data_IF_462631106107
#
_entry.id   IF_462631106107
#
_cell.length_a   1.000
_cell.length_b   1.000
_cell.length_c   1.000
_cell.angle_alpha   90.00
_cell.angle_beta   90.00
_cell.angle_gamma   90.00
#
_symmetry.space_group_name_H-M   'P 1'
#
loop_
_entity.id
_entity.type
_entity.pdbx_description
1 polymer ?
#
# COMPACT_ATOMS: atom_id res chain seq x y z
N UNK A 1 -58.91 -81.49 37.60
CA UNK A 1 -58.42 -81.29 36.79
C UNK A 1 -58.96 -79.34 36.17
N UNK A 2 -57.63 -79.06 35.78
CA UNK A 2 -57.93 -77.34 34.78
C UNK A 2 -58.14 -76.59 36.30
N UNK A 3 -57.20 -75.70 36.71
CA UNK A 3 -57.18 -73.69 36.64
C UNK A 3 -56.43 -73.20 36.41
N UNK A 4 -56.27 -72.59 35.46
CA UNK A 4 -55.39 -71.23 35.26
C UNK A 4 -54.89 -70.35 35.78
N UNK A 5 -54.09 -70.16 35.97
CA UNK A 5 -53.03 -68.55 36.36
C UNK A 5 -52.67 -67.73 35.11
N UNK A 6 -53.63 -66.98 34.61
CA UNK A 6 -53.52 -65.95 33.73
C UNK A 6 -52.68 -64.62 35.14
N UNK A 7 -51.69 -64.59 33.60
CA UNK A 7 -50.43 -63.16 34.31
C UNK A 7 -50.28 -62.12 33.11
N UNK A 8 -51.22 -61.25 34.41
CA UNK A 8 -51.75 -59.62 33.51
C UNK A 8 -50.38 -59.19 33.30
N UNK A 9 -49.99 -58.74 32.47
CA UNK A 9 -48.36 -57.98 31.96
C UNK A 9 -48.98 -57.08 31.06
N UNK A 10 -49.62 -55.96 31.89
CA UNK A 10 -49.79 -54.44 31.09
C UNK A 10 -49.12 -53.90 30.96
N UNK A 11 -49.07 -53.48 29.37
CA UNK A 11 -48.90 -52.09 29.20
C UNK A 11 -47.66 -50.81 29.47
N UNK A 12 -46.62 -51.37 30.11
CA UNK A 12 -45.93 -50.82 30.15
C UNK A 12 -44.48 -50.47 29.36
N UNK A 13 -44.58 -51.17 28.01
CA UNK A 13 -43.47 -51.75 26.94
C UNK A 13 -43.97 -50.35 25.65
N UNK A 14 -44.95 -49.92 25.52
CA UNK A 14 -45.27 -48.86 24.31
C UNK A 14 -45.24 -47.43 24.89
N UNK A 15 -45.58 -47.30 26.32
CA UNK A 15 -45.33 -45.72 26.39
C UNK A 15 -43.44 -45.79 26.28
N UNK A 16 -43.11 -46.24 26.81
CA UNK A 16 -41.14 -46.29 26.73
C UNK A 16 -41.10 -46.35 25.35
N UNK A 17 -41.30 -47.06 24.45
CA UNK A 17 -41.08 -46.77 23.45
C UNK A 17 -41.35 -45.46 22.96
N UNK A 18 -43.00 -45.01 22.52
CA UNK A 18 -42.99 -43.57 21.98
C UNK A 18 -42.72 -42.73 22.43
N UNK A 19 -42.15 -42.77 24.12
CA UNK A 19 -40.96 -41.58 24.52
C UNK A 19 -39.90 -41.72 24.09
N UNK A 20 -39.41 -42.47 23.58
CA UNK A 20 -37.66 -42.73 23.08
C UNK A 20 -38.05 -42.38 21.31
N UNK A 21 -39.00 -42.24 20.96
CA UNK A 21 -39.09 -41.86 19.79
C UNK A 21 -39.68 -40.49 19.94
N UNK A 22 -40.30 -39.89 20.22
CA UNK A 22 -40.36 -38.37 20.63
C UNK A 22 -39.23 -37.53 21.07
N UNK A 23 -38.42 -38.58 22.09
CA UNK A 23 -36.63 -37.77 22.29
C UNK A 23 -35.91 -38.07 21.31
N UNK A 24 -36.25 -38.69 20.49
CA UNK A 24 -35.07 -38.98 19.24
C UNK A 24 -35.75 -38.19 18.02
N UNK A 25 -36.95 -37.94 18.08
CA UNK A 25 -37.74 -37.11 16.99
C UNK A 25 -37.42 -34.99 17.15
N UNK A 26 -37.15 -34.84 18.56
CA UNK A 26 -36.70 -33.97 19.07
C UNK A 26 -35.54 -34.12 18.73
N UNK A 27 -34.39 -34.62 19.50
CA UNK A 27 -32.93 -34.61 18.84
C UNK A 27 -32.83 -34.29 17.56
N UNK A 28 -33.88 -34.83 16.60
CA UNK A 28 -33.33 -34.82 15.07
C UNK A 28 -34.09 -33.33 14.67
N UNK A 29 -34.91 -33.11 15.36
CA UNK A 29 -35.31 -31.44 14.81
C UNK A 29 -34.48 -30.59 15.36
N UNK A 30 -33.97 -31.04 16.65
CA UNK A 30 -32.92 -30.08 17.68
C UNK A 30 -31.43 -29.55 16.60
N UNK A 31 -31.17 -30.93 16.48
CA UNK A 31 -30.14 -30.78 15.54
C UNK A 31 -30.02 -30.72 13.96
N UNK A 32 -31.00 -30.73 13.20
CA UNK A 32 -31.54 -29.67 12.22
C UNK A 32 -31.81 -27.89 12.25
N UNK A 33 -32.46 -27.71 13.37
CA UNK A 33 -32.18 -26.54 13.32
C UNK A 33 -31.17 -26.06 14.29
N UNK A 34 -29.75 -26.08 14.92
CA UNK A 34 -28.72 -26.00 15.51
C UNK A 34 -27.54 -26.34 14.97
N UNK A 35 -27.84 -27.36 13.37
CA UNK A 35 -26.89 -27.33 12.12
C UNK A 35 -26.90 -26.00 11.87
N UNK A 36 -25.35 -25.45 12.18
CA UNK A 36 -25.16 -24.71 11.07
C UNK A 36 -25.35 -24.94 9.74
N UNK A 37 -26.00 -23.62 8.81
CA UNK A 37 -26.04 -24.07 7.34
C UNK A 37 -24.98 -25.33 6.95
N UNK A 38 -25.30 -26.21 5.92
CA UNK A 38 -24.16 -26.98 5.57
C UNK A 38 -23.43 -25.78 4.67
N UNK A 39 -23.06 -24.86 4.77
CA UNK A 39 -21.87 -24.47 3.64
C UNK A 39 -21.17 -25.34 3.20
N UNK A 40 -21.00 -25.62 1.73
CA UNK A 40 -20.32 -26.17 1.16
C UNK A 40 -19.00 -25.20 1.59
N UNK A 41 -17.97 -25.37 1.35
CA UNK A 41 -16.54 -25.15 1.96
C UNK A 41 -16.32 -24.53 0.47
N UNK A 42 -16.94 -23.68 0.07
CA UNK A 42 -16.73 -22.60 -1.00
C UNK A 42 -15.97 -21.44 -0.12
N UNK A 43 -14.81 -21.92 -0.01
CA UNK A 43 -13.36 -21.18 0.09
C UNK A 43 -13.43 -19.61 0.13
N UNK A 44 -14.41 -18.83 1.06
CA UNK A 44 -14.34 -17.52 0.45
C UNK A 44 -13.07 -16.42 1.27
N UNK A 45 -12.31 -17.26 0.46
CA UNK A 45 -10.46 -16.87 0.54
C UNK A 45 -10.02 -17.71 -0.80
N UNK A 46 -9.37 -17.25 -1.47
CA UNK A 46 -9.16 -18.03 -2.79
C UNK A 46 -7.22 -18.16 -2.62
N UNK A 47 -7.34 -19.37 -3.11
CA UNK A 47 -6.15 -20.13 -2.51
C UNK A 47 -5.15 -19.49 -3.17
N UNK A 48 -3.84 -19.65 -2.98
CA UNK A 48 -2.77 -19.15 -3.91
C UNK A 48 -1.96 -20.09 -4.64
N UNK A 49 -2.11 -19.96 -5.42
CA UNK A 49 -1.88 -21.08 -6.87
C UNK A 49 -0.21 -21.11 -7.19
N UNK A 50 0.74 -20.20 -6.49
CA UNK A 50 1.93 -19.94 -7.26
C UNK A 50 1.80 -19.32 -8.67
N UNK A 51 3.60 -18.74 -8.50
CA UNK A 51 4.21 -18.30 -9.95
C UNK A 51 3.48 -19.15 -11.17
N UNK A 52 3.81 -20.19 -11.02
CA UNK A 52 3.80 -21.49 -12.50
C UNK A 52 2.77 -21.22 -13.11
N UNK A 53 1.65 -20.92 -12.28
CA UNK A 53 0.06 -20.89 -12.94
C UNK A 53 -0.83 -19.88 -13.63
N UNK A 54 0.59 -19.03 -13.87
CA UNK A 54 1.24 -17.45 -15.00
C UNK A 54 1.43 -17.79 -16.10
N UNK A 55 2.79 -18.67 -15.70
CA UNK A 55 4.15 -18.47 -16.01
C UNK A 55 4.27 -19.03 -17.63
N UNK A 56 3.15 -20.30 -18.65
CA UNK A 56 2.59 -20.75 -19.62
C UNK A 56 3.08 -18.92 -20.54
N UNK A 57 3.75 -19.31 -21.93
CA UNK A 57 3.83 -18.29 -22.69
C UNK A 57 3.30 -18.44 -23.71
N UNK A 58 1.77 -18.96 -23.57
CA UNK A 58 0.57 -18.23 -23.89
C UNK A 58 -0.23 -17.65 -23.14
N UNK A 59 -0.06 -17.11 -21.95
CA UNK A 59 0.25 -16.58 -20.63
C UNK A 59 0.77 -15.46 -20.35
N UNK A 60 1.92 -15.11 -19.63
CA UNK A 60 2.33 -14.26 -19.14
C UNK A 60 3.80 -14.95 -19.34
N UNK A 61 4.41 -16.28 -19.98
CA UNK A 61 5.90 -16.60 -19.93
C UNK A 61 6.36 -16.44 -21.41
N UNK A 62 6.01 -15.22 -22.24
CA UNK A 62 6.65 -14.75 -23.51
C UNK A 62 8.09 -13.82 -23.00
N UNK A 63 8.87 -14.78 -23.17
CA UNK A 63 10.51 -13.58 -23.79
C UNK A 63 10.27 -12.09 -24.06
N UNK A 64 9.78 -11.91 -24.98
CA UNK A 64 9.21 -10.65 -25.99
C UNK A 64 7.77 -10.17 -25.73
N UNK A 65 7.39 -9.24 -25.40
CA UNK A 65 6.49 -8.48 -25.33
C UNK A 65 5.49 -8.20 -26.53
N UNK A 66 5.49 -9.44 -27.33
CA UNK A 66 4.66 -9.26 -28.56
C UNK A 66 3.44 -10.07 -28.22
N UNK A 67 2.87 -10.43 -27.37
CA UNK A 67 1.75 -10.63 -27.15
C UNK A 67 0.34 -10.21 -28.22
N UNK A 68 -0.65 -10.99 -28.67
CA UNK A 68 -1.90 -10.22 -29.19
C UNK A 68 -3.01 -9.68 -28.52
N UNK A 69 -3.38 -9.56 -27.13
CA UNK A 69 -4.25 -8.73 -26.31
C UNK A 69 -3.10 -8.76 -25.29
N UNK A 70 -1.84 -8.78 -24.46
CA UNK A 70 -1.38 -7.95 -24.19
C UNK A 70 -0.12 -8.53 -24.14
N UNK A 71 0.62 -7.97 -23.68
CA UNK A 71 2.62 -7.99 -23.65
C UNK A 71 2.37 -9.73 -23.71
N UNK A 72 1.95 -10.28 -22.80
CA UNK A 72 2.09 -12.08 -22.45
C UNK A 72 3.85 -12.25 -21.80
N UNK A 73 4.51 -10.71 -21.55
CA UNK A 73 5.87 -10.92 -21.32
C UNK A 73 6.18 -10.80 -19.59
N UNK A 74 5.24 -10.63 -18.77
CA UNK A 74 5.46 -10.18 -17.54
C UNK A 74 6.01 -10.75 -16.73
N UNK A 75 5.83 -12.17 -16.72
CA UNK A 75 6.61 -13.37 -16.08
C UNK A 75 8.38 -12.59 -16.20
N UNK A 76 8.88 -12.20 -17.06
CA UNK A 76 10.41 -12.10 -17.31
C UNK A 76 10.31 -10.74 -16.83
N UNK A 77 10.01 -9.69 -17.16
CA UNK A 77 9.76 -8.59 -16.21
C UNK A 77 9.77 -8.49 -14.83
N UNK A 78 8.85 -9.08 -13.99
CA UNK A 78 9.20 -9.84 -12.79
C UNK A 78 10.29 -10.52 -12.33
N UNK A 79 10.66 -11.74 -12.99
CA UNK A 79 11.68 -12.59 -12.04
C UNK A 79 13.31 -11.75 -12.70
N UNK A 80 13.11 -10.44 -13.49
CA UNK A 80 14.60 -10.10 -13.89
C UNK A 80 15.22 -8.91 -12.34
N UNK A 81 15.99 -10.05 -11.67
CA UNK A 81 16.33 -9.14 -10.43
C UNK A 81 16.96 -8.07 -10.30
N UNK A 82 17.66 -7.56 -11.12
CA UNK A 82 18.46 -6.42 -11.35
C UNK A 82 18.44 -5.15 -11.61
N UNK A 83 16.29 -5.28 -11.91
CA UNK A 83 15.63 -3.81 -12.42
C UNK A 83 14.67 -3.70 -11.39
N UNK A 84 14.31 -2.64 -11.59
CA UNK A 84 13.16 -2.35 -10.14
C UNK A 84 11.89 -3.25 -10.39
N UNK A 85 11.76 -4.03 -11.67
CA UNK A 85 10.58 -4.57 -11.83
C UNK A 85 10.64 -5.93 -10.69
N UNK A 86 12.05 -6.46 -10.97
CA UNK A 86 12.02 -7.84 -9.96
C UNK A 86 12.60 -7.50 -8.57
N UNK A 87 12.18 -6.58 -7.70
CA UNK A 87 12.75 -6.06 -6.64
C UNK A 87 11.48 -7.25 -5.65
N UNK A 88 10.15 -7.38 -5.94
CA UNK A 88 9.53 -8.06 -5.57
C UNK A 88 9.77 -9.80 -5.38
N UNK A 89 10.15 -9.90 -7.00
CA UNK A 89 10.77 -11.87 -6.63
C UNK A 89 12.11 -12.02 -6.58
N UNK A 90 13.16 -10.86 -5.99
CA UNK A 90 14.08 -11.18 -5.49
C UNK A 90 14.08 -10.53 -3.99
N UNK A 91 12.73 -10.44 -3.27
CA UNK A 91 12.61 -10.07 -1.74
C UNK A 91 12.65 -10.99 -0.90
N UNK A 92 12.51 -12.55 -0.76
CA UNK A 92 13.19 -13.66 0.19
C UNK A 92 14.56 -13.77 0.02
N UNK A 93 15.22 -13.69 -1.40
CA UNK A 93 16.27 -13.72 -1.89
C UNK A 93 17.52 -12.61 -0.83
N UNK A 94 17.01 -11.91 -0.64
CA UNK A 94 17.42 -10.77 0.23
C UNK A 94 17.75 -10.71 1.85
N UNK A 95 16.98 -12.11 2.19
CA UNK A 95 16.86 -12.44 3.35
C UNK A 95 18.40 -12.98 3.71
N UNK A 96 18.69 -13.72 2.65
CA UNK A 96 19.86 -13.81 2.48
C UNK A 96 21.45 -13.87 2.54
N UNK A 97 21.28 -11.91 2.74
CA UNK A 97 22.55 -10.98 2.45
C UNK A 97 23.19 -11.10 3.85
N UNK A 98 24.55 -10.65 3.33
CA UNK A 98 25.29 -10.24 4.80
C UNK A 98 24.77 -9.43 5.91
N UNK A 99 23.72 -7.85 4.96
CA UNK A 99 22.97 -7.23 5.52
C UNK A 99 22.04 -7.96 6.66
N UNK A 100 21.27 -8.84 6.20
CA UNK A 100 20.60 -9.67 6.62
C UNK A 100 20.49 -10.52 7.86
N UNK A 101 21.57 -11.33 7.30
CA UNK A 101 22.02 -11.69 8.63
C UNK A 101 22.87 -10.72 9.88
N UNK A 102 23.23 -9.61 9.33
CA UNK A 102 23.72 -8.73 10.44
C UNK A 102 22.20 -7.99 11.11
N UNK A 103 21.47 -7.29 10.61
CA UNK A 103 19.78 -7.34 11.36
C UNK A 103 19.55 -8.93 12.11
N UNK A 104 19.73 -9.23 11.72
CA UNK A 104 19.09 -11.08 11.98
C UNK A 104 19.94 -10.89 14.08
N UNK A 105 21.48 -10.95 13.55
CA UNK A 105 22.26 -11.04 15.09
C UNK A 105 21.85 -9.71 15.96
N UNK A 106 21.52 -8.31 15.45
CA UNK A 106 21.43 -7.14 16.18
C UNK A 106 20.02 -7.72 16.95
N UNK A 107 19.16 -8.03 16.21
CA UNK A 107 17.79 -8.15 16.71
C UNK A 107 18.14 -10.01 17.90
N UNK A 108 18.82 -10.56 17.93
CA UNK A 108 19.04 -11.39 18.65
C UNK A 108 17.91 -12.70 17.65
N UNK A 109 17.43 -12.91 16.75
CA UNK A 109 16.87 -13.77 16.29
C UNK A 109 17.25 -14.86 15.51
N UNK A 110 17.00 -15.82 14.47
CA UNK A 110 17.80 -16.95 14.36
C UNK A 110 17.44 -16.84 12.49
N UNK A 111 17.28 -17.50 11.75
CA UNK A 111 17.80 -17.40 10.07
C UNK A 111 16.19 -16.19 9.77
N UNK A 112 16.51 -15.30 9.22
CA UNK A 112 16.10 -14.13 8.94
C UNK A 112 15.00 -14.44 7.85
N UNK A 113 15.72 -15.87 7.23
CA UNK A 113 14.57 -16.34 5.87
C UNK A 113 13.58 -16.98 6.46
N UNK A 114 13.45 -17.68 7.63
CA UNK A 114 12.66 -18.28 7.96
C UNK A 114 11.50 -17.43 9.14
N UNK A 115 11.85 -16.36 10.15
CA UNK A 115 11.84 -15.29 10.45
C UNK A 115 10.14 -14.90 10.16
N UNK A 116 9.05 -15.02 10.68
CA UNK A 116 8.31 -14.38 10.51
C UNK A 116 7.52 -12.79 10.57
N UNK A 117 8.69 -11.89 11.51
CA UNK A 117 8.82 -10.54 11.16
C UNK A 117 9.19 -10.51 9.55
N UNK A 118 10.17 -10.72 9.38
CA UNK A 118 10.88 -10.65 7.57
C UNK A 118 9.98 -11.10 6.91
N UNK A 119 9.68 -12.64 6.92
CA UNK A 119 8.47 -12.87 5.95
C UNK A 119 7.48 -12.35 5.37
N UNK A 120 6.31 -11.82 6.52
CA UNK A 120 5.20 -10.93 6.12
C UNK A 120 5.50 -10.17 5.16
N UNK A 121 6.30 -9.43 4.78
CA UNK A 121 7.15 -8.73 3.56
C UNK A 121 7.60 -9.25 2.69
N UNK A 122 8.68 -9.91 3.05
CA UNK A 122 9.10 -10.65 2.15
C UNK A 122 9.16 -12.52 0.93
N UNK A 123 8.14 -12.49 1.46
CA UNK A 123 6.91 -13.77 0.82
C UNK A 123 5.66 -14.02 0.92
N UNK A 124 4.98 -13.76 0.13
CA UNK A 124 3.58 -13.76 0.77
C UNK A 124 2.74 -15.70 0.13
N UNK A 125 3.70 -16.87 -0.15
CA UNK A 125 3.60 -17.62 0.26
C UNK A 125 3.40 -18.10 2.58
N UNK A 126 4.50 -17.23 2.66
CA UNK A 126 4.41 -17.15 4.17
C UNK A 126 3.24 -16.68 5.34
N UNK A 127 2.69 -15.57 4.55
CA UNK A 127 1.30 -14.93 5.31
C UNK A 127 -0.12 -15.65 4.34
N UNK A 128 0.10 -16.28 3.20
CA UNK A 128 -1.05 -16.75 2.33
C UNK A 128 -1.52 -18.37 2.84
N UNK A 129 -2.54 -18.90 2.35
CA UNK A 129 -2.96 -20.34 2.23
C UNK A 129 -2.50 -20.79 0.90
N UNK A 130 -1.60 -22.18 0.80
CA UNK A 130 -1.24 -22.41 -1.25
C UNK A 130 -0.40 -22.95 -0.71
N UNK A 131 -0.20 -23.65 -1.73
CA UNK A 131 1.39 -24.60 -2.43
C UNK A 131 2.68 -23.74 -3.00
N UNK A 132 2.36 -22.45 -2.89
CA UNK A 132 3.47 -21.33 -3.50
C UNK A 132 4.53 -21.76 -2.34
N UNK A 133 5.69 -21.39 -3.34
CA UNK A 133 7.25 -21.63 -2.50
C UNK A 133 7.51 -20.45 -1.87
N UNK A 134 7.64 -20.63 -1.14
CA UNK A 134 8.94 -18.81 -0.20
C UNK A 134 9.65 -18.45 -0.71
N UNK A 135 10.16 -19.24 -1.57
CA UNK A 135 11.52 -18.79 -2.54
C UNK A 135 11.26 -17.46 -3.83
N UNK A 136 10.14 -17.72 -4.07
CA UNK A 136 9.83 -17.20 -4.73
C UNK A 136 9.10 -15.61 -4.31
N UNK A 137 9.13 -15.45 -3.37
CA UNK A 137 9.31 -14.49 -2.64
C UNK A 137 7.77 -13.13 -3.22
N UNK A 138 7.65 -12.14 -3.40
CA UNK A 138 6.53 -11.45 -3.46
C UNK A 138 6.04 -11.96 -4.82
N UNK A 139 5.10 -12.57 -4.91
CA UNK A 139 4.45 -13.06 -6.35
C UNK A 139 3.34 -12.48 -6.71
N UNK A 140 3.14 -12.23 -8.36
CA UNK A 140 1.88 -12.28 -8.75
C UNK A 140 0.54 -11.70 -8.19
N UNK A 141 0.61 -12.74 -7.17
CA UNK A 141 -0.87 -13.27 -6.46
C UNK A 141 -1.16 -11.99 -4.70
N UNK A 142 0.37 -11.58 -4.92
CA UNK A 142 0.29 -10.58 -3.52
C UNK A 142 -0.58 -9.66 -4.38
N UNK A 143 -0.04 -9.04 -5.24
CA UNK A 143 -0.84 -7.80 -6.20
C UNK A 143 -2.20 -8.07 -6.65
N UNK A 144 -2.47 -8.95 -7.72
CA UNK A 144 -3.69 -9.62 -7.97
C UNK A 144 -4.53 -9.94 -7.33
N UNK A 145 -4.17 -10.69 -6.39
CA UNK A 145 -5.16 -11.27 -5.01
C UNK A 145 -5.28 -12.89 -5.82
N UNK A 146 -5.35 -14.12 -4.54
CA UNK A 146 -5.21 -15.09 -4.75
C UNK A 146 -6.32 -15.64 -6.15
N UNK A 147 -5.50 -16.35 -7.14
CA UNK A 147 -5.78 -16.93 -8.21
C UNK A 147 -6.89 -18.12 -8.10
N UNK A 148 -6.49 -18.95 -7.02
CA UNK A 148 -8.02 -19.67 -7.31
C UNK A 148 -9.38 -19.44 -7.81
N UNK A 149 -9.68 -18.50 -6.87
CA UNK A 149 -11.08 -17.69 -7.69
C UNK A 149 -11.05 -17.88 -9.05
N UNK A 150 -10.16 -17.05 -9.59
CA UNK A 150 -10.50 -16.42 -11.06
C UNK A 150 -9.71 -16.67 -11.81
N UNK A 151 -9.12 -17.86 -11.90
CA UNK A 151 -7.71 -18.39 -13.07
C UNK A 151 -8.83 -19.01 -13.96
N UNK A 152 -9.50 -19.28 -13.54
CA UNK A 152 -10.32 -20.47 -14.70
C UNK A 152 -10.58 -19.77 -15.61
N UNK A 153 -11.88 -18.58 -15.51
CA UNK A 153 -12.69 -17.74 -15.96
C UNK A 153 -11.11 -16.72 -16.56
N UNK A 154 -9.74 -16.44 -16.27
CA UNK A 154 -9.30 -16.06 -16.46
C UNK A 154 -8.36 -15.94 -17.88
N UNK A 155 -8.13 -17.65 -17.87
CA UNK A 155 -7.98 -18.33 -19.19
C UNK A 155 -8.97 -18.25 -20.18
N UNK A 156 -10.40 -17.51 -20.19
CA UNK A 156 -10.94 -16.85 -21.01
C UNK A 156 -10.66 -16.32 -22.25
N UNK A 157 -9.95 -16.76 -23.42
CA UNK A 157 -9.51 -16.30 -24.78
C UNK A 157 -11.10 -15.48 -25.34
N UNK A 158 -10.72 -14.09 -25.68
CA UNK A 158 -11.76 -12.80 -26.55
C UNK A 158 -12.12 -13.69 -27.85
N UNK A 159 -13.31 -13.91 -27.70
CA UNK A 159 -13.81 -14.49 -29.48
C UNK A 159 -14.04 -13.54 -30.53
N UNK A 160 -13.63 -14.05 -31.22
CA UNK A 160 -13.97 -13.02 -32.83
C UNK A 160 -15.99 -12.55 -32.45
N UNK A 161 -15.61 -11.69 -32.32
CA UNK A 161 -17.32 -10.85 -32.58
C UNK A 161 -16.97 -9.02 -32.84
N UNK A 162 -18.00 -8.60 -32.97
CA UNK A 162 -18.26 -7.25 -33.52
C UNK A 162 -17.73 -5.88 -31.75
N UNK A 163 -17.89 -6.82 -30.89
CA UNK A 163 -17.94 -5.75 -29.83
C UNK A 163 -16.53 -6.61 -29.03
N UNK A 164 -15.49 -6.66 -29.09
CA UNK A 164 -14.49 -7.43 -28.42
C UNK A 164 -14.48 -6.83 -27.17
N UNK A 165 -13.74 -5.38 -27.11
CA UNK A 165 -14.00 -4.73 -26.16
C UNK A 165 -14.64 -4.54 -24.80
N UNK A 166 -16.23 -5.05 -25.38
CA UNK A 166 -17.25 -5.39 -24.42
C UNK A 166 -16.80 -6.74 -23.97
N UNK A 167 -16.53 -7.22 -24.47
CA UNK A 167 -16.42 -8.95 -23.76
C UNK A 167 -15.26 -9.25 -23.12
N UNK A 168 -14.52 -8.10 -23.61
CA UNK A 168 -13.05 -7.81 -22.50
C UNK A 168 -12.92 -7.97 -21.38
N UNK A 169 -14.32 -6.29 -21.08
CA UNK A 169 -14.31 -5.38 -19.98
C UNK A 169 -15.70 -6.87 -19.57
N UNK A 170 -16.65 -7.26 -19.30
CA UNK A 170 -17.45 -7.98 -18.88
C UNK A 170 -16.19 -9.26 -18.17
N UNK A 171 -15.74 -10.13 -18.89
CA UNK A 171 -14.61 -10.86 -18.43
C UNK A 171 -13.87 -10.63 -17.25
N UNK A 172 -13.12 -9.23 -17.51
CA UNK A 172 -12.27 -8.49 -16.71
C UNK A 172 -13.60 -8.87 -15.29
N UNK A 173 -14.38 -7.94 -15.27
CA UNK A 173 -15.93 -7.50 -14.40
C UNK A 173 -16.06 -8.96 -13.64
N UNK A 174 -16.10 -10.02 -14.47
CA UNK A 174 -15.85 -11.43 -13.91
C UNK A 174 -15.00 -11.91 -12.94
N UNK A 175 -14.20 -11.79 -13.43
CA UNK A 175 -12.83 -11.95 -12.92
C UNK A 175 -12.73 -11.24 -11.29
N UNK A 176 -13.28 -10.20 -11.39
CA UNK A 176 -12.79 -9.00 -10.33
C UNK A 176 -14.37 -9.45 -9.23
N UNK A 177 -15.55 -9.87 -9.57
CA UNK A 177 -16.44 -10.52 -9.07
C UNK A 177 -16.00 -11.92 -8.12
N UNK A 178 -14.69 -12.62 -9.04
CA UNK A 178 -14.25 -14.01 -8.55
C UNK A 178 -12.93 -13.92 -7.43
N UNK A 179 -12.50 -12.56 -7.09
CA UNK A 179 -11.39 -12.22 -6.42
C UNK A 179 -10.11 -11.50 -6.56
N UNK A 180 -10.40 -11.24 -8.23
CA UNK A 180 -9.29 -10.32 -8.84
C UNK A 180 -8.86 -9.27 -8.48
N UNK A 181 -8.07 -9.03 -7.77
CA UNK A 181 -7.97 -7.15 -7.04
C UNK A 181 -8.03 -6.03 -8.32
N UNK A 182 -9.16 -5.01 -8.45
CA UNK A 182 -8.97 -3.96 -9.21
C UNK A 182 -7.58 -2.87 -8.67
N UNK A 183 -6.72 -3.73 -9.77
CA UNK A 183 -5.48 -2.72 -9.57
C UNK A 183 -5.62 -1.16 -10.33
N UNK A 184 -6.89 -1.27 -11.35
CA UNK A 184 -6.95 -0.24 -11.84
C UNK A 184 -7.64 0.94 -10.85
N UNK A 185 -8.12 0.92 -10.04
CA UNK A 185 -8.82 1.77 -8.73
C UNK A 185 -7.46 2.11 -8.40
N UNK A 186 -7.15 3.14 -8.12
CA UNK A 186 -5.93 3.66 -7.15
C UNK A 186 -6.21 3.67 -5.78
N UNK A 187 -7.72 3.52 -5.02
CA UNK A 187 -7.53 3.37 -3.22
C UNK A 187 -7.48 1.46 -3.17
N UNK A 188 -7.61 1.06 -4.05
CA UNK A 188 -7.46 -0.67 -3.85
C UNK A 188 -5.69 -1.00 -4.37
N UNK A 189 -4.98 -0.29 -5.32
CA UNK A 189 -4.39 -0.20 -5.38
C UNK A 189 -3.34 -0.05 -4.44
N UNK A 190 -3.31 1.43 -3.71
CA UNK A 190 -2.49 1.97 -2.76
C UNK A 190 -2.75 1.06 -1.37
N UNK A 191 -3.49 0.47 -0.61
CA UNK A 191 -4.02 -0.33 -0.38
C UNK A 191 -3.23 -1.59 -0.13
N UNK A 192 -2.99 -2.05 -0.93
CA UNK A 192 -1.85 -3.90 -1.48
C UNK A 192 -0.49 -3.12 -0.99
N UNK A 193 -0.06 -1.96 -1.55
CA UNK A 193 1.07 -1.34 -1.21
C UNK A 193 1.31 -1.26 -0.21
N UNK A 194 0.60 -0.46 0.23
CA UNK A 194 0.96 0.03 2.16
C UNK A 194 0.75 -0.82 2.76
N UNK A 195 0.22 -2.04 2.74
CA UNK A 195 0.35 -3.30 3.47
C UNK A 195 1.85 -3.91 3.87
N UNK A 196 2.37 -3.52 2.93
CA UNK A 196 4.11 -3.94 3.31
C UNK A 196 5.08 -2.41 3.13
N UNK A 197 4.74 -1.72 2.44
CA UNK A 197 5.39 -0.05 2.34
C UNK A 197 4.79 0.88 3.44
N UNK A 198 4.63 0.45 4.03
CA UNK A 198 3.97 0.84 5.61
C UNK A 198 3.69 0.44 6.43
N UNK A 199 3.03 -0.57 6.48
CA UNK A 199 2.46 -1.82 7.33
C UNK A 199 0.75 -1.68 7.07
N UNK A 200 0.84 -3.18 8.00
CA UNK A 200 -0.34 -3.82 8.11
C UNK A 200 -0.46 -3.85 9.63
N UNK A 201 -1.76 -3.76 9.84
CA UNK A 201 -2.14 -4.36 11.46
C UNK A 201 -2.22 -5.50 11.66
N UNK A 202 -2.05 -6.13 11.06
CA UNK A 202 -1.71 -7.84 11.05
C UNK A 202 -0.17 -8.16 11.82
N UNK A 203 0.19 -9.28 12.28
CA UNK A 203 1.28 -9.67 12.89
C UNK A 203 2.42 -10.06 11.61
N UNK A 204 3.73 -9.87 11.75
CA UNK A 204 4.54 -9.98 10.60
C UNK A 204 4.83 -9.17 9.41
N UNK A 205 3.72 -7.71 9.38
CA UNK A 205 4.60 -6.86 8.61
C UNK A 205 4.02 -5.53 9.33
N UNK A 206 4.83 -4.80 9.62
CA UNK A 206 5.56 -4.00 10.35
C UNK A 206 6.87 -3.45 10.91
N UNK A 207 7.29 -2.78 10.10
CA UNK A 207 8.77 -2.46 10.65
C UNK A 207 8.99 -1.38 11.65
N UNK A 208 9.48 -1.86 12.79
CA UNK A 208 9.65 -1.55 14.03
C UNK A 208 10.93 -0.30 14.15
N UNK A 209 10.35 0.55 14.70
CA UNK A 209 12.45 1.51 15.23
C UNK A 209 13.12 0.28 15.36
N UNK A 210 13.34 -0.65 16.04
CA UNK A 210 13.78 -1.59 16.46
C UNK A 210 14.83 -2.34 15.45
N UNK A 211 13.53 -2.46 14.17
CA UNK A 211 14.28 -3.55 13.19
C UNK A 211 14.60 -2.45 11.99
N UNK A 212 14.57 -1.32 12.10
CA UNK A 212 15.54 -0.35 11.30
C UNK A 212 16.85 0.05 12.37
N UNK A 213 16.91 0.33 13.52
CA UNK A 213 18.34 0.20 14.36
C UNK A 213 18.96 -1.00 14.12
N UNK A 214 18.22 -2.00 14.05
CA UNK A 214 19.32 -3.54 13.77
C UNK A 214 19.76 -3.17 12.11
N UNK A 215 19.51 -2.23 11.32
CA UNK A 215 20.27 -2.14 10.32
C UNK A 215 19.15 -2.68 8.83
N UNK A 216 17.58 -2.55 9.11
CA UNK A 216 16.78 -2.40 7.66
C UNK A 216 16.78 -1.12 7.16
N UNK A 217 16.61 -1.04 6.16
CA UNK A 217 16.54 0.31 5.58
C UNK A 217 15.23 1.06 5.50
N UNK A 218 14.89 2.22 5.75
CA UNK A 218 13.42 2.84 5.90
C UNK A 218 12.74 2.89 4.57
N UNK A 219 11.44 2.16 5.14
CA UNK A 219 10.71 1.74 4.12
C UNK A 219 10.38 3.95 3.42
N UNK A 220 10.11 3.66 2.62
CA UNK A 220 9.43 4.98 1.54
C UNK A 220 8.46 4.70 0.57
N UNK A 221 7.50 5.25 0.69
CA UNK A 221 5.89 4.97 -0.35
C UNK A 221 6.07 6.09 -1.24
N UNK A 222 5.85 5.90 -2.38
CA UNK A 222 5.29 6.83 -3.48
C UNK A 222 4.74 5.99 -4.56
N UNK A 223 3.12 5.81 -4.32
CA UNK A 223 2.37 5.02 -4.91
C UNK A 223 2.22 4.97 -6.43
N UNK A 224 2.43 6.07 -7.28
CA UNK A 224 2.44 6.38 -8.87
C UNK A 224 3.61 5.77 -9.36
N UNK A 225 4.97 6.57 -8.38
CA UNK A 225 5.80 6.56 -9.15
C UNK A 225 6.33 4.19 -8.72
N UNK A 226 6.03 3.99 -7.98
CA UNK A 226 6.10 2.22 -7.63
C UNK A 226 5.45 1.83 -8.33
N UNK A 227 4.39 2.07 -8.90
CA UNK A 227 3.57 1.41 -9.84
C UNK A 227 4.15 1.75 -11.18
N UNK A 228 4.64 2.56 -11.85
CA UNK A 228 5.32 2.97 -12.72
C UNK A 228 6.74 2.17 -12.68
N UNK A 229 7.94 1.90 -11.83
CA UNK A 229 8.69 1.31 -11.70
C UNK A 229 8.07 -0.20 -11.80
N UNK A 230 7.22 -0.56 -11.50
CA UNK A 230 6.92 -2.08 -11.62
C UNK A 230 5.60 -2.60 -12.67
N UNK A 231 5.81 -1.53 -13.62
CA UNK A 231 4.63 -1.59 -14.81
C UNK A 231 5.23 -2.69 -15.76
N UNK A 232 4.67 -3.79 -15.89
CA UNK A 232 4.64 -4.89 -16.85
C UNK A 232 3.69 -4.71 -17.80
N UNK A 233 2.72 -3.77 -18.32
CA UNK A 233 1.67 -3.68 -18.90
C UNK A 233 1.75 -3.04 -19.67
N UNK A 234 0.80 -2.66 -20.87
CA UNK A 234 0.52 -1.21 -21.80
C UNK A 234 -0.47 -0.55 -22.09
N UNK A 235 -0.45 0.77 -21.41
CA UNK A 235 -1.95 1.42 -21.57
C UNK A 235 -1.81 1.83 -22.94
N UNK A 236 -2.91 1.03 -23.76
CA UNK A 236 -3.20 0.93 -25.23
C UNK A 236 -5.25 0.90 -25.21
N UNK A 237 -5.30 0.06 -26.40
CA UNK A 237 -6.79 0.09 -26.57
C UNK A 237 -7.61 -0.47 -26.18
N UNK A 238 -7.02 -2.24 -25.63
CA UNK A 238 -7.47 -3.47 -25.36
C UNK A 238 -7.17 -2.75 -23.55
N UNK A 239 -6.44 -2.59 -23.17
CA UNK A 239 -6.27 -2.49 -21.81
C UNK A 239 -7.10 -1.17 -21.33
N UNK A 240 -7.53 -0.07 -22.09
CA UNK A 240 -8.36 1.17 -21.80
C UNK A 240 -9.88 0.54 -22.02
N UNK A 241 -10.19 -0.41 -22.82
CA UNK A 241 -11.88 -1.29 -22.71
C UNK A 241 -11.69 -2.42 -21.78
N UNK A 242 -10.60 -2.82 -21.26
CA UNK A 242 -10.40 -4.12 -20.58
C UNK A 242 -11.01 -3.44 -19.06
N UNK A 243 -10.41 -2.45 -18.55
CA UNK A 243 -10.22 -1.71 -17.01
C UNK A 243 -11.08 -1.04 -17.12
N UNK A 244 -11.44 0.27 -17.96
CA UNK A 244 -12.09 1.79 -17.55
C UNK A 244 -13.40 1.59 -18.62
N UNK A 245 -13.15 0.63 -19.49
CA UNK A 245 -14.70 0.47 -20.62
C UNK A 245 -14.71 1.69 -21.96
N UNK A 246 -13.50 1.84 -21.89
CA UNK A 246 -13.17 2.99 -23.35
C UNK A 246 -11.96 2.93 -23.83
N UNK A 247 -11.43 2.53 -25.01
CA UNK A 247 -10.29 2.29 -25.99
C UNK A 247 -9.67 3.59 -25.36
N UNK A 248 -9.65 4.65 -25.08
CA UNK A 248 -8.77 6.01 -24.86
C UNK A 248 -8.60 6.15 -23.52
N UNK A 249 -9.19 5.28 -22.59
CA UNK A 249 -9.38 5.76 -21.29
C UNK A 249 -7.30 5.00 -20.37
N UNK A 250 -7.03 5.84 -19.65
CA UNK A 250 -5.64 5.78 -18.97
C UNK A 250 -6.00 5.76 -17.50
N UNK A 251 -5.04 5.22 -17.03
CA UNK A 251 -4.78 5.06 -15.34
C UNK A 251 -4.39 7.51 -15.19
N UNK A 252 -5.16 7.55 -14.57
CA UNK A 252 -5.21 9.41 -14.04
C UNK A 252 -4.00 8.96 -12.64
N UNK A 253 -2.70 9.46 -13.32
CA UNK A 253 -1.48 9.68 -12.48
C UNK A 253 -1.55 10.68 -11.58
N UNK A 254 -2.16 11.79 -11.90
CA UNK A 254 -2.42 12.80 -10.90
C UNK A 254 -2.97 12.04 -9.36
N UNK A 255 -4.09 11.48 -9.92
CA UNK A 255 -5.61 11.08 -8.78
C UNK A 255 -4.74 9.98 -8.15
N UNK A 256 -3.76 9.06 -8.84
CA UNK A 256 -3.12 7.99 -8.21
C UNK A 256 -1.84 8.72 -7.21
N UNK A 257 -1.66 9.48 -7.63
CA UNK A 257 -0.20 10.09 -6.67
C UNK A 257 -0.96 10.53 -5.64
N UNK A 258 -2.28 11.16 -5.09
CA UNK A 258 -2.82 12.03 -4.50
C UNK A 258 -3.88 11.02 -3.73
N UNK A 259 -4.15 10.06 -4.17
CA UNK A 259 -4.74 9.12 -3.31
C UNK A 259 -3.60 8.39 -2.23
N UNK A 260 -2.06 8.07 -3.08
CA UNK A 260 -1.65 7.52 -2.45
C UNK A 260 -0.97 7.98 -1.21
N UNK A 261 -0.63 9.74 -1.53
CA UNK A 261 -0.15 10.06 -0.23
C UNK A 261 -1.59 10.19 1.03
N UNK A 262 -2.63 10.15 0.99
CA UNK A 262 -3.93 10.22 1.79
C UNK A 262 -4.12 8.42 2.03
N UNK A 263 -3.50 7.74 1.32
CA UNK A 263 -3.57 6.25 1.74
C UNK A 263 -2.66 6.15 2.88
N UNK A 264 -1.30 6.20 2.30
CA UNK A 264 -0.18 6.22 3.37
C UNK A 264 -0.32 6.95 4.69
N UNK A 265 -0.68 8.06 4.68
CA UNK A 265 -0.97 8.88 5.65
C UNK A 265 -2.15 8.41 6.56
N UNK A 266 -3.07 7.88 6.09
CA UNK A 266 -4.14 7.40 6.90
C UNK A 266 -3.83 6.21 7.56
N UNK A 267 -2.94 5.24 6.55
CA UNK A 267 -2.54 3.91 7.43
C UNK A 267 -1.90 4.60 8.28
N UNK A 268 -0.61 5.29 8.29
CA UNK A 268 0.10 5.83 9.38
C UNK A 268 -0.52 6.02 10.57
N UNK A 269 -1.55 7.54 10.36
CA UNK A 269 -2.36 7.50 11.87
C UNK A 269 -3.02 6.42 12.40
N UNK A 270 -4.08 5.18 11.54
CA UNK A 270 -3.99 4.07 12.42
C UNK A 270 -2.89 3.31 13.18
N UNK A 271 -1.86 3.22 12.34
CA UNK A 271 -0.63 2.29 13.21
C UNK A 271 -0.34 3.40 14.18
N UNK A 272 -0.24 4.26 14.34
CA UNK A 272 -0.53 5.03 15.46
C UNK A 272 -1.22 5.57 16.51
N UNK A 273 -2.77 5.01 16.15
CA UNK A 273 -3.54 4.67 17.01
C UNK A 273 -3.87 3.23 17.96
N UNK A 274 -3.02 2.62 17.10
CA UNK A 274 -2.72 0.85 17.47
C UNK A 274 -2.57 0.94 18.75
N UNK A 275 -2.00 -0.35 19.05
CA UNK A 275 -0.97 -1.20 19.87
C UNK A 275 0.30 -0.72 19.78
N UNK A 276 0.49 -0.52 17.79
CA UNK A 276 1.59 -0.58 17.18
C UNK A 276 2.41 1.00 17.28
N UNK A 277 1.83 1.51 17.92
CA UNK A 277 2.31 3.26 18.54
C UNK A 277 3.43 3.54 19.67
N UNK A 278 3.30 2.19 19.94
CA UNK A 278 3.72 2.37 21.75
C UNK A 278 5.44 0.69 21.43
N UNK A 279 5.86 0.65 22.07
CA UNK A 279 7.33 -0.36 21.93
C UNK A 279 7.71 -0.21 23.59
N UNK A 280 6.66 -1.01 24.54
CA UNK A 280 6.98 -1.36 25.77
C UNK A 280 6.40 0.32 26.78
N UNK A 281 7.23 1.06 27.38
CA UNK A 281 7.26 2.88 27.84
C UNK A 281 7.43 4.01 26.75
N UNK A 282 8.17 3.33 25.31
CA UNK A 282 8.46 4.18 24.62
C UNK A 282 7.46 4.68 23.68
N UNK A 283 6.83 5.44 22.66
CA UNK A 283 6.28 5.85 21.57
C UNK A 283 7.39 5.10 20.56
N UNK A 284 6.95 4.13 19.65
CA UNK A 284 7.19 3.67 18.64
C UNK A 284 7.70 4.87 17.60
N UNK A 285 9.17 5.10 17.56
CA UNK A 285 9.81 5.90 16.87
C UNK A 285 9.70 5.90 15.35
N UNK A 286 9.19 5.08 14.94
CA UNK A 286 8.87 4.67 13.29
C UNK A 286 8.13 5.81 12.95
N UNK A 287 7.13 6.65 13.94
CA UNK A 287 6.29 7.22 13.57
C UNK A 287 6.35 8.73 13.69
N UNK A 288 8.04 9.13 14.13
CA UNK A 288 8.70 10.43 14.41
C UNK A 288 9.90 10.70 13.56
N UNK A 289 9.99 11.96 12.70
CA UNK A 289 10.83 11.66 11.99
C UNK A 289 12.14 11.69 12.58
N UNK A 290 12.51 11.07 11.88
CA UNK A 290 14.42 10.48 12.72
C UNK A 290 15.31 11.82 12.74
N UNK A 291 15.28 12.46 11.82
CA UNK A 291 16.60 13.08 11.74
C UNK A 291 16.07 14.48 12.55
N UNK A 292 14.89 14.79 12.91
CA UNK A 292 15.02 15.84 14.22
C UNK A 292 15.81 15.40 15.41
N UNK A 293 16.06 13.65 15.56
CA UNK A 293 16.70 13.34 16.79
C UNK A 293 18.15 13.13 15.95
N UNK A 294 18.50 12.78 15.04
CA UNK A 294 19.63 11.99 14.17
C UNK A 294 20.42 13.14 13.38
N UNK A 295 20.82 13.96 14.60
CA UNK A 295 21.45 14.94 13.71
C UNK A 295 22.87 14.94 14.42
N UNK A 296 24.05 15.72 13.81
CA UNK A 296 25.07 15.99 14.83
C UNK A 296 25.21 16.45 15.79
N UNK A 297 25.60 16.33 16.89
CA UNK A 297 26.02 16.89 18.31
C UNK A 297 26.76 17.47 18.25
N UNK A 298 27.41 18.63 18.56
CA UNK A 298 28.36 19.52 18.67
C UNK A 298 29.08 20.06 20.24
N UNK A 299 29.37 19.38 21.00
CA UNK A 299 29.75 20.26 22.19
C UNK A 299 30.75 21.00 22.31
N UNK A 300 30.28 22.04 22.05
CA UNK A 300 31.44 23.35 21.58
C UNK A 300 30.37 24.61 22.69
N UNK A 301 31.29 25.39 23.09
CA UNK A 301 30.94 26.70 24.21
C UNK A 301 29.98 27.31 23.28
N UNK A 302 29.98 27.70 22.30
CA UNK A 302 29.05 28.05 21.20
C UNK A 302 28.08 27.39 20.35
N UNK A 303 26.90 27.32 20.67
CA UNK A 303 25.78 26.29 19.85
C UNK A 303 26.08 26.21 18.69
N UNK A 304 26.01 25.29 18.25
CA UNK A 304 25.79 25.06 16.79
C UNK A 304 23.56 24.74 16.50
N UNK A 305 22.88 25.33 16.39
CA UNK A 305 21.66 24.93 15.99
C UNK A 305 21.68 24.39 14.27
N UNK A 306 21.48 23.14 14.17
CA UNK A 306 21.61 22.65 12.55
C UNK A 306 19.97 22.06 12.24
N UNK A 307 19.04 22.63 13.54
CA UNK A 307 17.56 22.38 12.94
C UNK A 307 16.94 23.38 12.63
N UNK A 308 15.99 23.04 12.06
CA UNK A 308 15.00 24.81 10.98
C UNK A 308 13.76 24.41 11.54
N UNK A 309 13.39 25.42 11.79
CA UNK A 309 11.80 25.17 12.48
C UNK A 309 10.91 24.95 10.95
N UNK A 310 9.77 23.82 11.32
CA UNK A 310 9.66 24.10 10.43
C UNK A 310 7.41 24.80 11.05
N UNK A 311 7.10 25.77 10.19
CA UNK A 311 6.08 26.18 10.62
C UNK A 311 4.98 25.67 10.34
N UNK A 312 4.57 24.82 10.15
CA UNK A 312 3.45 23.75 10.43
C UNK A 312 3.63 23.00 11.10
N UNK A 313 4.58 22.75 11.96
CA UNK A 313 4.46 21.79 13.12
C UNK A 313 4.81 22.45 14.26
N UNK A 314 3.30 23.49 14.98
CA UNK A 314 3.81 24.64 16.30
C UNK A 314 3.63 23.78 17.51
N UNK A 315 4.27 23.78 18.38
CA UNK A 315 4.16 23.62 20.00
C UNK A 315 5.10 22.62 20.23
N UNK A 316 5.60 22.04 19.29
CA UNK A 316 6.70 21.12 19.71
C UNK A 316 8.25 21.96 20.19
N UNK A 317 8.25 21.78 21.57
CA UNK A 317 9.46 22.31 21.61
C UNK A 317 10.90 21.89 21.22
N UNK A 318 11.88 22.65 21.29
CA UNK A 318 13.12 22.24 20.44
C UNK A 318 13.51 21.30 21.78
N UNK A 319 14.01 19.71 20.81
CA UNK A 319 14.12 18.16 21.22
C UNK A 319 13.19 17.48 21.85
N UNK A 320 11.88 18.08 21.24
CA UNK A 320 11.07 16.79 20.94
C UNK A 320 11.14 16.49 19.61
N UNK A 321 10.87 15.31 19.61
CA UNK A 321 10.79 14.47 17.71
C UNK A 321 9.30 14.89 17.20
N UNK A 322 9.12 15.64 16.21
CA UNK A 322 8.15 15.89 15.44
C UNK A 322 7.09 14.34 14.69
N UNK A 323 5.84 14.32 14.85
CA UNK A 323 5.71 13.17 14.16
C UNK A 323 6.40 13.29 12.08
N UNK A 324 6.51 12.63 11.65
CA UNK A 324 6.89 12.10 10.26
C UNK A 324 6.13 12.54 9.10
N UNK A 325 5.62 13.38 9.33
CA UNK A 325 4.65 14.11 8.23
C UNK A 325 4.67 14.23 6.81
N UNK A 326 5.65 13.54 6.34
CA UNK A 326 6.18 13.63 5.00
C UNK A 326 4.99 13.23 3.95
N UNK A 327 4.16 12.48 4.12
CA UNK A 327 2.63 12.07 2.91
C UNK A 327 1.86 13.27 3.65
N UNK A 328 2.05 14.34 4.51
CA UNK A 328 1.19 15.18 5.36
C UNK A 328 1.40 16.85 4.46
N UNK A 329 2.65 16.83 4.34
CA UNK A 329 3.10 17.77 3.65
C UNK A 329 2.41 17.64 2.31
N UNK A 330 2.59 16.82 1.50
CA UNK A 330 2.30 16.28 0.11
C UNK A 330 0.90 16.56 0.11
N UNK A 331 -0.29 16.17 0.71
CA UNK A 331 -1.68 15.98 1.36
C UNK A 331 -2.20 17.73 1.23
N UNK A 332 -1.76 18.12 2.09
CA UNK A 332 -1.51 19.60 2.24
C UNK A 332 -1.72 20.43 0.94
N UNK A 333 -0.69 19.90 0.33
CA UNK A 333 -0.48 20.87 -1.22
C UNK A 333 -1.59 20.27 -2.11
N UNK A 334 -2.25 19.13 -2.02
CA UNK A 334 -2.98 18.59 -3.23
C UNK A 334 -4.19 18.82 -2.22
N UNK A 335 -4.78 19.39 -0.68
CA UNK A 335 -5.85 19.00 -0.69
C UNK A 335 -7.31 20.41 -1.43
N UNK A 336 -6.18 21.17 -1.36
CA UNK A 336 -7.10 22.77 -1.99
C UNK A 336 -7.18 22.72 -3.01
N UNK A 337 -6.68 21.86 -4.25
CA UNK A 337 -7.31 21.34 -5.32
C UNK A 337 -8.73 20.28 -5.21
N UNK A 338 -8.83 19.48 -4.24
CA UNK A 338 -9.85 18.47 -4.48
C UNK A 338 -11.02 19.43 -3.33
N UNK A 339 -11.05 20.10 -2.25
CA UNK A 339 -11.74 20.95 -1.49
C UNK A 339 -10.75 22.17 -0.51
N UNK A 340 -11.46 23.40 -0.96
CA UNK A 340 -10.59 24.31 -0.08
C UNK A 340 -11.07 24.10 1.67
N UNK A 341 -12.40 23.97 1.63
CA UNK A 341 -12.79 23.43 3.13
C UNK A 341 -12.35 22.20 3.55
N UNK A 342 -11.84 21.26 3.11
CA UNK A 342 -11.12 20.07 3.84
C UNK A 342 -9.69 20.40 3.41
N UNK A 343 -9.10 21.56 3.24
CA UNK A 343 -7.68 21.58 2.87
C UNK A 343 -7.83 22.98 4.23
N UNK A 344 -8.06 23.33 4.53
CA UNK A 344 -8.41 24.34 5.93
C UNK A 344 -8.51 23.56 7.22
N UNK A 345 -9.45 22.07 6.98
CA UNK A 345 -9.81 21.33 8.06
C UNK A 345 -8.35 20.82 8.48
N UNK A 346 -7.71 20.35 7.47
CA UNK A 346 -6.02 19.59 7.48
C UNK A 346 -5.43 19.88 8.10
N UNK A 347 -5.32 21.45 7.95
CA UNK A 347 -4.28 22.32 7.74
C UNK A 347 -4.66 22.69 9.68
N UNK A 348 -5.97 22.82 10.10
CA UNK A 348 -6.31 23.18 11.63
C UNK A 348 -5.95 21.69 12.29
N UNK A 349 -6.20 20.65 11.94
CA UNK A 349 -6.61 19.51 12.27
C UNK A 349 -4.55 19.10 12.11
N UNK A 350 -3.69 19.09 11.71
CA UNK A 350 -2.37 18.63 11.16
C UNK A 350 -1.41 19.57 12.79
N UNK A 351 -2.14 20.71 12.98
CA UNK A 351 -1.63 21.77 13.62
C UNK A 351 -1.74 21.25 15.35
N UNK A 352 -3.25 21.10 15.64
CA UNK A 352 -4.08 20.41 16.23
C UNK A 352 -3.06 18.96 16.96
N UNK A 353 -3.13 18.32 16.11
CA UNK A 353 -1.93 16.98 15.92
C UNK A 353 -0.81 17.24 16.44
N UNK A 354 0.12 17.71 15.91
CA UNK A 354 1.66 18.11 16.10
C UNK A 354 1.67 18.73 17.66
N UNK A 355 0.74 19.51 18.12
CA UNK A 355 0.77 20.42 19.34
C UNK A 355 0.30 19.04 20.44
N UNK A 356 -0.41 18.17 20.35
CA UNK A 356 -0.95 17.21 21.19
C UNK A 356 0.17 16.28 21.31
N UNK A 357 0.88 16.08 20.53
CA UNK A 357 2.37 14.65 20.56
C UNK A 357 2.80 15.78 21.64
N UNK A 358 3.25 16.55 22.07
CA UNK A 358 3.98 17.62 22.75
C UNK A 358 3.57 17.50 24.52
N UNK A 359 1.98 17.23 23.89
CA UNK A 359 1.56 17.10 25.68
C UNK A 359 1.20 15.30 26.02
N UNK A 360 0.94 14.78 25.13
CA UNK A 360 0.28 13.03 26.01
C UNK A 360 0.31 12.61 24.99
N UNK A 361 0.17 10.85 24.98
CA UNK A 361 -0.34 10.11 24.43
C UNK A 361 -1.69 10.18 24.19
N UNK A 362 -2.47 10.32 25.22
CA UNK A 362 -4.08 10.03 24.48
C UNK A 362 -4.71 11.28 24.01
N UNK A 363 -3.60 12.54 24.44
CA UNK A 363 -4.05 13.54 23.42
C UNK A 363 -3.81 13.35 21.73
N UNK A 364 -2.12 13.06 21.65
CA UNK A 364 -2.02 12.67 20.17
C UNK A 364 -2.93 11.68 19.80
N UNK A 365 -3.68 10.38 20.39
CA UNK A 365 -4.48 9.98 20.15
C UNK A 365 -5.72 9.91 19.34
N UNK A 366 -5.94 11.04 20.49
CA UNK A 366 -7.51 12.08 19.71
C UNK A 366 -7.08 12.41 18.59
N UNK A 367 -6.41 13.21 18.55
CA UNK A 367 -6.29 14.29 17.71
C UNK A 367 -5.49 13.33 15.97
N UNK A 368 -4.79 12.32 16.46
CA UNK A 368 -4.76 11.45 15.24
C UNK A 368 -6.11 10.87 14.30
N UNK A 369 -7.07 10.46 15.68
CA UNK A 369 -8.45 10.25 15.15
C UNK A 369 -9.03 11.16 14.16
N UNK A 370 -8.92 12.77 15.17
CA UNK A 370 -9.92 13.63 13.81
C UNK A 370 -9.08 14.10 12.92
N UNK A 371 -7.52 13.76 13.14
CA UNK A 371 -6.57 14.24 11.46
C UNK A 371 -7.17 12.70 10.53
N UNK A 372 -7.17 11.53 11.16
CA UNK A 372 -7.59 10.71 10.38
C UNK A 372 -9.02 11.02 9.68
N UNK A 373 -9.84 11.30 10.06
CA UNK A 373 -11.22 11.57 9.39
C UNK A 373 -11.28 12.55 7.95
N UNK A 374 -10.34 13.90 8.26
CA UNK A 374 -10.12 14.10 7.49
C UNK A 374 -9.05 14.08 6.02
N UNK A 375 -8.28 12.94 6.29
CA UNK A 375 -7.98 12.37 5.42
C UNK A 375 -8.89 11.57 4.64
N UNK A 376 -9.25 10.55 5.22
CA UNK A 376 -10.47 9.68 4.52
C UNK A 376 -11.14 10.79 3.67
N UNK A 377 -11.81 11.74 4.12
CA UNK A 377 -13.00 12.33 3.74
C UNK A 377 -11.99 13.04 2.20
N UNK A 378 -10.79 13.30 2.09
CA UNK A 378 -9.69 13.92 1.60
C UNK A 378 -9.03 12.72 0.05
N UNK A 379 -8.98 11.56 0.52
CA UNK A 379 -8.80 10.87 0.09
C UNK A 379 -10.02 9.99 -0.99
N UNK A 380 -11.25 10.49 -0.27
CA UNK A 380 -12.78 10.04 -0.96
C UNK A 380 -12.97 11.08 -1.95
N UNK A 381 -12.82 11.90 -1.63
CA UNK A 381 -12.51 13.33 -2.58
C UNK A 381 -11.94 13.39 -3.77
N UNK A 382 -10.57 12.76 -3.76
CA UNK A 382 -9.39 12.37 -4.81
C UNK A 382 -10.29 11.19 -5.60
N UNK A 383 -10.18 10.40 -5.13
CA UNK A 383 -11.00 9.10 -5.57
C UNK A 383 -12.15 9.19 -6.76
N UNK A 384 -13.09 9.91 -6.06
CA UNK A 384 -14.33 10.79 -6.88
C UNK A 384 -14.10 11.06 -8.20
N UNK A 385 -12.53 12.04 -8.36
CA UNK A 385 -12.47 13.35 -8.91
C UNK A 385 -11.25 12.59 -10.36
N UNK A 386 -11.54 12.95 -11.42
CA UNK A 386 -10.97 13.45 -12.38
C UNK A 386 -10.10 14.37 -12.67
N UNK A 387 -8.71 14.55 -12.76
CA UNK A 387 -7.68 15.29 -12.82
C UNK A 387 -6.92 15.27 -14.89
N UNK A 388 -6.40 16.04 -14.58
CA UNK A 388 -6.28 16.42 -16.25
C UNK A 388 -4.38 16.76 -16.10
N UNK A 389 -3.87 16.78 -17.29
CA UNK A 389 -2.36 16.95 -17.15
C UNK A 389 -1.94 18.20 -16.93
N UNK A 390 -3.20 19.53 -17.17
CA UNK A 390 -2.64 20.48 -16.88
C UNK A 390 -3.39 20.55 -14.67
N UNK A 391 -3.96 20.03 -14.18
CA UNK A 391 -3.67 19.77 -13.06
C UNK A 391 -2.43 19.28 -12.33
N UNK A 392 -1.40 18.24 -13.38
CA UNK A 392 -0.53 18.02 -12.90
C UNK A 392 0.22 19.55 -12.24
N UNK A 393 0.44 20.13 -13.12
CA UNK A 393 1.17 21.80 -13.09
C UNK A 393 0.93 22.26 -12.08
N UNK A 394 -0.71 22.51 -11.78
CA UNK A 394 -1.16 23.24 -10.48
C UNK A 394 -0.67 22.30 -9.38
N UNK A 395 -0.25 20.67 -9.36
CA UNK A 395 -0.16 20.01 -8.17
C UNK A 395 1.51 20.74 -7.91
N UNK A 396 2.44 20.45 -9.08
CA UNK A 396 3.97 20.89 -8.97
C UNK A 396 3.87 22.50 -8.00
N UNK A 397 3.03 23.47 -8.93
CA UNK A 397 3.30 24.83 -8.22
C UNK A 397 2.78 24.80 -6.64
N UNK A 398 1.70 24.03 -6.39
CA UNK A 398 1.36 23.78 -5.23
C UNK A 398 2.42 23.04 -4.27
N UNK A 399 3.05 22.37 -4.24
CA UNK A 399 4.15 21.45 -3.52
C UNK A 399 5.13 22.60 -3.69
N UNK A 400 5.67 23.75 -4.87
CA UNK A 400 6.57 24.65 -5.04
C UNK A 400 6.62 25.48 -3.74
N UNK A 401 5.07 26.14 -4.34
CA UNK A 401 4.63 26.90 -2.65
C UNK A 401 5.16 27.46 -1.89
N UNK A 402 5.52 28.66 -1.36
CA UNK A 402 6.59 29.20 -0.11
C UNK A 402 5.92 28.32 0.90
N UNK A 403 4.08 28.20 1.39
CA UNK A 403 3.97 27.63 2.65
C UNK A 403 4.18 26.43 2.21
N UNK A 404 4.73 25.46 1.01
CA UNK A 404 5.00 24.01 1.27
C UNK A 404 6.39 24.05 1.38
N UNK A 405 7.43 24.66 0.28
CA UNK A 405 8.89 24.69 0.18
C UNK A 405 9.64 25.27 1.69
N UNK A 406 8.71 26.19 2.75
CA UNK A 406 8.86 26.64 4.05
C UNK A 406 8.88 25.09 5.04
N UNK A 407 8.48 24.32 4.32
CA UNK A 407 8.24 23.11 5.57
C UNK A 407 9.15 21.96 5.39
N UNK A 408 10.15 22.32 4.02
CA UNK A 408 11.06 21.06 3.24
C UNK A 408 12.50 21.81 4.63
N UNK A 409 12.31 21.16 6.04
CA UNK A 409 12.71 21.32 6.73
C UNK A 409 14.13 20.26 7.55
N UNK A 410 13.27 18.76 6.91
CA UNK A 410 13.69 17.51 7.06
C UNK A 410 13.79 16.54 5.97
N UNK A 411 14.70 15.57 5.60
CA UNK A 411 15.04 14.75 4.69
C UNK A 411 13.67 14.17 4.02
N UNK A 412 12.94 13.82 5.15
CA UNK A 412 11.84 12.54 5.10
C UNK A 412 10.48 13.39 4.36
N UNK A 413 10.29 14.82 4.43
CA UNK A 413 9.62 15.45 3.49
C UNK A 413 9.96 15.67 2.01
N UNK A 414 11.55 15.93 2.24
CA UNK A 414 12.10 16.67 0.84
C UNK A 414 12.22 15.57 -0.06
N UNK A 415 12.88 14.60 0.35
CA UNK A 415 12.55 12.99 -0.25
C UNK A 415 11.15 12.41 -1.05
N UNK A 416 10.14 13.05 -0.35
CA UNK A 416 8.68 12.77 -1.09
C UNK A 416 7.96 13.97 -2.15
N UNK A 417 9.18 15.15 -1.89
CA UNK A 417 8.47 16.20 -2.32
C UNK A 417 8.92 16.06 -4.09
N UNK A 418 10.55 15.85 -3.86
CA UNK A 418 11.30 15.55 -5.50
C UNK A 418 10.51 13.98 -5.93
N UNK A 419 10.24 13.44 -5.06
CA UNK A 419 9.49 12.13 -5.83
C UNK A 419 8.11 12.38 -6.24
N UNK A 420 7.58 12.94 -5.60
CA UNK A 420 6.14 13.73 -6.11
C UNK A 420 6.03 14.34 -7.58
N UNK A 421 7.22 15.10 -7.28
CA UNK A 421 7.49 16.18 -8.67
C UNK A 421 8.06 15.64 -9.76
N UNK A 422 8.88 14.59 -9.85
CA UNK A 422 8.91 13.34 -10.75
C UNK A 422 7.48 12.68 -11.53
N UNK A 423 7.08 12.30 -10.46
CA UNK A 423 6.00 11.27 -10.72
C UNK A 423 4.80 12.56 -11.67
N UNK A 424 4.70 14.05 -11.16
CA UNK A 424 3.46 14.71 -11.73
C UNK A 424 4.14 15.32 -12.87
N UNK A 425 5.82 15.16 -13.67
CA UNK A 425 6.56 15.25 -14.61
C UNK A 425 5.84 14.54 -15.41
N UNK A 426 6.17 12.77 -15.07
CA UNK A 426 5.63 11.96 -15.52
C UNK A 426 3.73 11.44 -15.78
N UNK A 427 3.04 12.22 -15.10
CA UNK A 427 1.92 12.44 -15.78
C UNK A 427 1.47 13.55 -16.45
N UNK A 428 2.07 14.71 -16.83
CA UNK A 428 2.41 15.27 -17.97
C UNK A 428 2.84 15.07 -19.53
N UNK A 429 3.72 13.72 -19.01
CA UNK A 429 4.12 12.86 -20.09
C UNK A 429 3.07 12.00 -20.87
N UNK A 430 2.47 11.17 -19.91
CA UNK A 430 1.31 10.11 -20.11
C UNK A 430 0.33 10.54 -20.30
N UNK A 431 0.11 11.64 -20.12
CA UNK A 431 -1.71 12.66 -20.95
C UNK A 431 -1.26 13.54 -22.04
N UNK A 432 0.40 13.04 -22.69
CA UNK A 432 0.81 14.09 -24.21
C UNK A 432 0.46 15.66 -23.62
N UNK A 433 0.24 16.00 -22.79
CA UNK A 433 0.73 17.50 -21.94
C UNK A 433 2.31 18.37 -22.00
N UNK A 434 2.58 17.10 -22.50
CA UNK A 434 4.61 17.48 -22.63
C UNK A 434 5.20 16.33 -23.31
N UNK A 435 6.24 16.19 -24.24
CA UNK A 435 6.53 15.35 -24.83
C UNK A 435 7.93 14.93 -24.13
N UNK A 436 8.09 13.44 -24.46
CA UNK A 436 9.38 12.69 -23.61
C UNK A 436 10.49 13.37 -23.91
N UNK A 437 10.89 14.27 -25.19
CA UNK A 437 12.01 14.67 -25.50
C UNK A 437 12.17 16.38 -24.60
N UNK A 438 10.73 16.40 -24.54
CA UNK A 438 10.92 17.73 -23.42
C UNK A 438 11.41 17.61 -21.91
N UNK A 439 10.66 16.30 -21.71
CA UNK A 439 10.57 15.71 -19.62
C UNK A 439 12.47 15.33 -19.93
N UNK A 440 12.86 15.21 -20.98
CA UNK A 440 14.53 14.66 -20.96
C UNK A 440 15.50 15.76 -20.79
N UNK A 441 14.98 17.03 -21.69
CA UNK A 441 15.42 18.55 -21.54
C UNK A 441 15.97 19.03 -19.58
N UNK A 442 14.70 18.43 -18.87
CA UNK A 442 14.92 19.00 -17.93
C UNK A 442 15.30 18.05 -16.52
N UNK A 443 15.55 16.88 -17.09
CA UNK A 443 16.09 15.64 -16.38
C UNK A 443 17.31 15.85 -15.47
N UNK A 444 18.40 16.44 -16.01
CA UNK A 444 19.10 16.83 -15.04
C UNK A 444 19.14 17.85 -13.90
N UNK A 445 17.86 18.61 -13.84
CA UNK A 445 17.27 19.66 -12.49
C UNK A 445 16.97 18.55 -11.59
N UNK A 446 16.08 17.75 -12.04
CA UNK A 446 15.20 16.70 -11.20
C UNK A 446 16.61 16.13 -10.50
N UNK A 447 17.46 15.41 -11.53
CA UNK A 447 18.25 14.29 -10.98
C UNK A 447 19.19 15.34 -9.68
N UNK A 448 19.54 16.99 -9.39
CA UNK A 448 20.18 17.83 -8.76
C UNK A 448 19.50 17.38 -7.52
N UNK A 449 18.19 17.83 -7.72
CA UNK A 449 17.20 17.61 -6.47
C UNK A 449 17.26 16.47 -5.72
N UNK A 450 17.40 15.10 -6.72
CA UNK A 450 17.21 13.94 -6.08
C UNK A 450 18.50 13.73 -5.03
N UNK A 451 19.60 14.23 -6.02
CA UNK A 451 20.90 14.11 -5.40
C UNK A 451 21.02 14.68 -3.83
N UNK A 452 20.53 16.02 -3.51
CA UNK A 452 20.50 16.83 -2.44
C UNK A 452 19.75 15.87 -1.08
N UNK A 453 18.78 14.78 -1.71
CA UNK A 453 18.15 13.51 -0.83
C UNK A 453 18.77 12.21 -1.15
N UNK A 454 19.98 12.80 -1.57
CA UNK A 454 20.08 10.97 -1.47
C UNK A 454 20.97 10.42 -0.47
N UNK A 455 21.77 10.81 0.44
CA UNK A 455 22.20 10.42 1.36
C UNK A 455 21.46 11.24 2.96
N UNK A 456 20.71 10.94 3.84
CA UNK A 456 20.04 11.09 4.79
C UNK A 456 21.07 12.13 5.90
N UNK A 457 22.23 11.20 6.02
CA UNK A 457 23.71 11.96 6.97
C UNK A 457 23.83 13.04 6.50
N UNK A 458 23.93 13.54 5.14
CA UNK A 458 24.50 14.55 4.09
C UNK A 458 23.38 15.74 4.22
N UNK A 459 21.78 15.57 4.28
CA UNK A 459 21.14 16.11 3.99
C UNK A 459 21.33 17.63 4.73
N UNK A 460 20.99 18.72 3.52
CA UNK A 460 21.15 19.95 4.06
C UNK A 460 19.53 20.83 2.95
N UNK A 461 18.59 21.14 4.61
CA UNK A 461 17.33 21.90 3.91
C UNK A 461 18.13 22.99 2.48
N UNK A 462 18.65 23.90 3.21
CA UNK A 462 18.93 24.92 2.03
C UNK A 462 19.38 24.52 0.94
N UNK A 463 19.75 23.25 0.36
CA UNK A 463 21.11 23.11 -0.61
C UNK A 463 19.17 21.88 -1.88
N UNK A 464 18.30 21.44 -0.97
CA UNK A 464 17.11 20.85 -1.51
C UNK A 464 16.70 21.94 -1.88
N UNK A 465 16.11 22.74 -1.04
CA UNK A 465 15.70 24.08 -1.57
C UNK A 465 15.66 24.76 -2.98
N UNK A 466 16.78 25.19 -2.54
CA UNK A 466 17.54 25.43 -3.52
C UNK A 466 17.44 24.67 -5.17
N UNK A 467 17.98 23.74 -5.23
CA UNK A 467 17.85 22.07 -5.99
C UNK A 467 15.99 22.13 -6.53
N UNK A 468 15.26 21.70 -5.56
CA UNK A 468 13.69 21.64 -5.67
C UNK A 468 13.52 22.46 -6.63
N UNK A 469 13.90 24.04 -6.25
CA UNK A 469 12.89 25.34 -7.27
C UNK A 469 13.77 25.00 -8.17
N UNK A 470 14.77 24.77 -8.50
CA UNK A 470 15.20 24.82 -10.25
C UNK A 470 14.51 24.00 -10.82
N UNK A 471 14.32 22.73 -10.09
CA UNK A 471 13.28 21.21 -11.25
C UNK A 471 12.03 22.10 -11.36
N UNK A 472 11.19 22.61 -10.21
CA UNK A 472 10.46 22.71 -10.58
C UNK A 472 10.43 24.50 -11.56
N UNK A 473 11.29 25.23 -11.56
CA UNK A 473 10.93 26.59 -12.57
C UNK A 473 11.50 25.93 -14.03
N UNK A 474 12.10 24.04 -13.91
CA UNK A 474 12.29 24.33 -15.38
C UNK A 474 10.85 23.16 -16.10
N UNK A 475 10.20 22.44 -14.73
CA UNK A 475 8.84 22.22 -15.16
C UNK A 475 8.05 23.21 -15.30
N UNK A 476 7.83 24.58 -14.98
CA UNK A 476 6.69 25.55 -15.60
C UNK A 476 7.26 26.05 -16.68
N UNK A 477 8.76 25.95 -16.97
CA UNK A 477 9.26 26.24 -18.16
C UNK A 477 8.06 25.80 -19.91
N UNK A 478 8.03 24.11 -18.81
CA UNK A 478 7.01 23.22 -20.31
C UNK A 478 5.70 23.68 -20.62
N UNK A 479 4.82 24.53 -19.99
CA UNK A 479 3.47 24.54 -20.08
C UNK A 479 3.59 24.92 -21.75
#
# INVERSE_FOLDING_TARGET
>A
MTTHAGIGRGDRSWAAVAALALLLAMLAIAATLSAPPARSQGESGGRFLGVASCAGSTCHGRMEGDGVVVRQDELMRWQEPSTPGGAHSRAWAVLNTSRSQFIARNLGIGDPARASMCLGCHSDAATSRGTAPIEDGVTCESCHGPAGGWIASHYAGVGDNPSPGGEMREKHLANLRAGLRRLEDPVVRAGVCVDCHFGAAGEGQFVTHRIMAAGHPRISFELDLFSSLQAHHQEDADYGWRKFGAAGARTDHVQMWAVGQATALERSLALFQSKRGTEGMFPEFYFLDCHSCHRRIYDQAKPVKTSVDNPARPGIPEGMPPYNDENLIMLSAAARMASPALAEQLGARSAAFHRAIATDRPAAVRAAADLAQTVAALKSAFAARAFSGTDAFAMVDAIAGKAVNDRFTDYAGSSQAVMGVDTLLNAMVSSGRITIGAAAGIRADIDRAYASVKDPNAYKPSDFQASFGSAVRAIQALR
#
